data_IF_397905081897
#
_entry.id   IF_397905081897
#
_cell.length_a   1.000
_cell.length_b   1.000
_cell.length_c   1.000
_cell.angle_alpha   90.00
_cell.angle_beta   90.00
_cell.angle_gamma   90.00
#
_symmetry.space_group_name_H-M   'P 1'
#
loop_
_entity.id
_entity.type
_entity.pdbx_description
1 polymer ?
#
# COMPACT_ATOMS: atom_id res chain seq x y z
N UNK A 1 29.38 -23.50 14.67
CA UNK A 1 29.48 -22.13 14.43
C UNK A 1 29.67 -20.68 15.08
N UNK A 2 30.66 -20.40 15.56
CA UNK A 2 31.15 -19.68 16.70
C UNK A 2 30.25 -18.69 17.11
N UNK A 3 30.11 -18.30 18.29
CA UNK A 3 29.44 -17.18 18.88
C UNK A 3 30.22 -15.78 18.27
N UNK A 4 31.92 -15.59 18.04
CA UNK A 4 31.96 -14.64 16.97
C UNK A 4 32.04 -13.67 15.85
N UNK A 5 31.56 -15.68 15.02
CA UNK A 5 31.01 -14.61 13.59
C UNK A 5 29.93 -13.86 13.87
N UNK A 6 28.77 -14.35 14.55
CA UNK A 6 27.44 -13.45 15.32
C UNK A 6 27.68 -11.89 15.78
N UNK A 7 28.55 -11.87 16.17
CA UNK A 7 28.65 -10.22 16.96
C UNK A 7 29.35 -9.60 15.86
N UNK A 8 30.02 -9.70 14.85
CA UNK A 8 30.79 -9.01 13.91
C UNK A 8 29.77 -9.06 12.94
N UNK A 9 28.68 -9.94 12.45
CA UNK A 9 27.96 -9.56 11.15
C UNK A 9 26.67 -9.06 12.11
N UNK A 10 26.13 -8.98 13.62
CA UNK A 10 25.25 -7.71 14.13
C UNK A 10 25.92 -6.52 14.10
N UNK A 11 27.39 -6.02 13.81
CA UNK A 11 27.83 -4.81 13.88
C UNK A 11 27.48 -4.35 12.89
N UNK A 12 27.58 -4.61 11.37
CA UNK A 12 27.08 -5.05 10.28
C UNK A 12 25.84 -4.63 9.29
N UNK A 13 25.32 -4.93 9.65
CA UNK A 13 23.89 -5.30 9.93
C UNK A 13 23.25 -3.22 10.09
N UNK A 14 23.59 -2.70 10.91
CA UNK A 14 22.97 -1.50 11.12
C UNK A 14 24.34 0.05 10.39
N UNK A 15 25.03 -0.48 9.87
CA UNK A 15 25.72 0.44 9.00
C UNK A 15 25.18 0.02 7.04
N UNK A 16 24.79 -1.34 6.91
CA UNK A 16 24.64 -1.56 5.45
C UNK A 16 22.76 -0.98 5.90
N UNK A 17 22.10 -1.40 6.67
CA UNK A 17 20.96 -0.55 6.72
C UNK A 17 21.04 1.15 6.80
N UNK A 18 22.03 1.54 7.54
CA UNK A 18 22.02 2.92 7.13
C UNK A 18 22.68 3.31 5.93
N UNK A 19 23.47 2.35 4.58
CA UNK A 19 23.30 3.17 3.45
C UNK A 19 22.28 2.91 2.66
N UNK A 20 21.42 2.01 3.14
CA UNK A 20 20.60 1.64 2.09
C UNK A 20 19.17 2.71 2.25
N UNK A 21 19.36 3.28 3.69
CA UNK A 21 18.55 4.54 4.12
C UNK A 21 17.50 5.00 2.98
N UNK A 22 18.73 6.36 2.05
CA UNK A 22 18.54 6.99 0.77
C UNK A 22 17.79 6.05 0.24
N UNK A 23 17.95 4.89 -0.22
CA UNK A 23 17.12 4.32 -1.49
C UNK A 23 15.68 3.94 -1.11
N UNK A 24 15.68 3.42 0.58
CA UNK A 24 14.60 2.99 1.20
C UNK A 24 13.41 3.36 0.56
N UNK A 25 12.69 4.94 0.08
CA UNK A 25 11.63 5.19 -0.23
C UNK A 25 11.53 5.18 -1.83
N UNK A 26 12.43 4.88 -2.55
CA UNK A 26 12.92 4.30 -4.22
C UNK A 26 12.77 2.97 -3.97
N UNK A 27 13.10 2.14 -3.24
CA UNK A 27 12.61 0.75 -3.52
C UNK A 27 11.27 0.41 -3.42
N UNK A 28 10.97 1.04 -2.34
CA UNK A 28 9.13 0.81 -1.83
C UNK A 28 8.44 1.29 -2.66
N UNK A 29 8.66 2.63 -3.07
CA UNK A 29 7.62 3.36 -4.13
C UNK A 29 7.78 2.34 -5.61
N UNK A 30 9.20 1.55 -5.93
CA UNK A 30 8.98 0.82 -7.25
C UNK A 30 8.33 -0.42 -6.71
N UNK A 31 8.42 -1.12 -5.72
CA UNK A 31 7.92 -2.30 -5.29
C UNK A 31 6.46 -1.90 -4.88
N UNK A 32 5.83 -1.23 -4.26
CA UNK A 32 4.61 -0.38 -4.73
C UNK A 32 3.53 -0.30 -5.44
N UNK A 33 4.04 0.10 -7.00
CA UNK A 33 3.85 0.77 -7.87
C UNK A 33 3.81 -0.07 -8.96
N UNK A 34 4.46 -1.25 -8.51
CA UNK A 34 4.85 -2.50 -9.06
C UNK A 34 3.67 -3.89 -8.73
N UNK A 35 3.32 -3.79 -7.86
CA UNK A 35 2.07 -4.66 -7.74
C UNK A 35 0.65 -3.99 -7.57
N UNK A 36 0.23 -2.32 -7.37
CA UNK A 36 -0.46 -1.83 -7.66
C UNK A 36 -0.34 -1.90 -9.59
N UNK A 37 0.49 -1.57 -10.15
CA UNK A 37 -0.36 -2.01 -11.38
C UNK A 37 -0.28 -3.34 -11.75
N UNK A 38 -0.45 -4.55 -11.24
CA UNK A 38 -1.00 -5.65 -11.48
C UNK A 38 -2.24 -5.56 -11.03
N UNK A 39 -2.65 -5.37 -10.22
CA UNK A 39 -3.95 -4.97 -9.66
C UNK A 39 -4.59 -4.14 -10.82
N UNK A 40 -4.02 -3.23 -11.58
CA UNK A 40 -4.89 -2.67 -12.44
C UNK A 40 -4.76 -3.08 -13.76
N UNK A 41 -3.67 -4.56 -14.01
CA UNK A 41 -3.89 -5.19 -15.36
C UNK A 41 -5.01 -6.38 -15.02
N UNK A 42 -5.28 -6.79 -13.55
CA UNK A 42 -6.35 -7.43 -13.72
C UNK A 42 -7.57 -6.63 -13.80
N UNK A 43 -7.77 -5.69 -13.63
CA UNK A 43 -9.07 -4.80 -14.00
C UNK A 43 -9.62 -4.82 -12.61
N UNK A 44 -9.22 -4.90 -11.30
CA UNK A 44 -9.85 -4.46 -10.37
C UNK A 44 -9.34 -3.17 -10.14
N UNK A 45 -8.40 -2.32 -10.71
CA UNK A 45 -8.70 -0.76 -10.20
C UNK A 45 -8.38 0.24 -11.36
N UNK A 46 -8.90 1.30 -11.58
CA UNK A 46 -9.09 1.81 -12.96
C UNK A 46 -8.06 2.91 -13.02
N UNK A 47 -7.52 3.56 -12.24
CA UNK A 47 -6.07 4.23 -12.03
C UNK A 47 -5.50 4.39 -10.53
N UNK A 48 -4.42 4.41 -10.45
CA UNK A 48 -3.58 4.84 -9.20
C UNK A 48 -2.55 5.81 -9.29
N UNK A 49 -2.60 6.41 -7.87
CA UNK A 49 -1.05 6.76 -7.58
C UNK A 49 -0.19 6.83 -6.45
N UNK A 50 1.00 7.03 -6.87
CA UNK A 50 1.93 5.78 -5.46
C UNK A 50 2.79 7.22 -5.17
N UNK A 51 2.63 7.59 -3.57
CA UNK A 51 3.95 8.37 -3.66
C UNK A 51 4.74 7.55 -2.08
N UNK A 52 6.26 7.84 -1.94
CA UNK A 52 6.62 7.41 -1.08
C UNK A 52 7.39 8.29 -0.49
N UNK A 53 7.20 8.98 0.64
CA UNK A 53 7.99 10.23 1.14
C UNK A 53 9.02 9.47 2.45
N UNK A 54 10.20 10.54 2.82
CA UNK A 54 10.72 10.27 3.51
C UNK A 54 10.60 10.93 5.03
N UNK A 55 9.97 10.79 5.89
CA UNK A 55 9.67 11.62 6.74
C UNK A 55 11.17 11.97 8.07
N UNK A 56 11.68 10.88 8.32
CA UNK A 56 13.17 11.12 9.07
C UNK A 56 13.66 9.22 9.06
N UNK A 57 14.27 9.27 9.71
CA UNK A 57 15.16 8.28 10.42
C UNK A 57 14.57 7.30 9.92
N UNK A 58 14.59 5.45 8.99
CA UNK A 58 13.83 4.59 9.19
C UNK A 58 12.14 5.38 8.76
N UNK A 59 11.81 6.09 9.20
CA UNK A 59 10.10 7.09 9.06
C UNK A 59 10.29 7.19 7.44
N UNK A 60 9.13 6.16 7.01
CA UNK A 60 8.54 7.06 5.69
C UNK A 60 7.04 7.30 5.43
N UNK A 61 6.31 8.13 4.78
CA UNK A 61 4.70 7.82 4.60
C UNK A 61 4.56 7.36 3.50
N UNK A 62 3.80 6.65 3.31
CA UNK A 62 3.46 5.71 2.05
C UNK A 62 1.55 6.62 1.91
N UNK A 63 1.76 7.08 0.65
CA UNK A 63 0.34 7.64 -0.09
C UNK A 63 0.16 6.51 -1.22
N UNK A 64 -0.75 5.79 -1.42
CA UNK A 64 -1.61 5.36 -2.19
C UNK A 64 -2.78 5.47 -2.65
N UNK A 65 -3.56 6.42 -3.62
CA UNK A 65 -4.41 7.02 -3.96
C UNK A 65 -5.12 6.06 -5.11
N UNK A 66 -6.12 5.16 -4.99
CA UNK A 66 -6.66 4.62 -5.83
C UNK A 66 -7.68 4.80 -6.34
N UNK A 67 -8.39 5.00 -8.00
CA UNK A 67 -9.22 5.01 -8.63
C UNK A 67 -9.84 4.03 -8.94
N UNK A 68 -11.23 4.24 -8.34
CA UNK A 68 -11.99 2.78 -8.86
C UNK A 68 -13.59 3.40 -9.35
N UNK A 69 -13.74 2.51 -10.38
CA UNK A 69 -15.11 2.47 -11.04
C UNK A 69 -16.09 2.28 -9.92
N UNK A 70 -17.63 2.34 -9.85
CA UNK A 70 -18.46 1.98 -9.33
C UNK A 70 -18.82 0.55 -9.12
N UNK A 71 -18.69 -0.31 -9.88
CA UNK A 71 -18.36 -1.88 -9.68
C UNK A 71 -17.47 -1.93 -9.24
N UNK A 72 -16.19 -1.80 -8.98
CA UNK A 72 -14.50 -1.77 -8.74
C UNK A 72 -15.07 -2.01 -7.37
N UNK A 73 -15.49 -0.21 -6.88
CA UNK A 73 -15.50 0.01 -5.22
C UNK A 73 -16.47 -1.07 -4.61
N UNK A 74 -17.83 -1.37 -5.34
CA UNK A 74 -18.59 -2.49 -4.91
C UNK A 74 -17.88 -3.91 -4.32
N UNK A 75 -16.87 -4.01 -5.66
CA UNK A 75 -16.38 -5.63 -5.01
C UNK A 75 -15.61 -5.55 -3.86
N UNK A 76 -14.40 -4.31 -4.03
CA UNK A 76 -13.58 -3.91 -2.79
C UNK A 76 -14.11 -3.80 -1.54
N UNK A 77 -15.52 -3.21 -1.74
CA UNK A 77 -16.03 -3.35 0.31
C UNK A 77 -16.48 -4.54 0.55
N UNK A 78 -16.80 -5.60 -0.94
CA UNK A 78 -17.78 -6.60 -0.26
C UNK A 78 -16.00 -7.32 0.09
N UNK A 79 -15.15 -7.44 -0.53
CA UNK A 79 -14.13 -8.04 0.12
C UNK A 79 -13.26 -7.84 0.72
N UNK A 80 -13.24 -6.63 1.49
CA UNK A 80 -12.26 -5.85 2.72
C UNK A 80 -13.39 -5.79 3.68
N UNK A 81 -14.51 -4.96 3.39
CA UNK A 81 -15.40 -4.93 4.80
C UNK A 81 -16.73 -5.84 4.18
N UNK A 82 -16.59 -6.97 4.59
CA UNK A 82 -17.60 -7.95 4.27
C UNK A 82 -19.04 -7.29 5.84
N UNK A 83 -18.75 -7.02 6.71
CA UNK A 83 -19.42 -6.37 7.80
C UNK A 83 -20.57 -5.35 7.76
N UNK A 84 -19.76 -4.31 6.75
CA UNK A 84 -20.48 -2.95 6.65
C UNK A 84 -21.08 -2.95 4.97
N UNK A 85 -21.94 -3.55 4.99
CA UNK A 85 -22.01 -3.13 3.52
C UNK A 85 -23.95 -3.52 3.38
N UNK A 86 -24.35 -3.30 4.46
CA UNK A 86 -25.68 -3.65 3.95
C UNK A 86 -26.69 -2.07 4.65
N UNK A 87 -25.23 -1.58 5.42
CA UNK A 87 -25.44 0.07 5.40
C UNK A 87 -25.44 0.84 4.57
N UNK A 88 -24.33 0.82 3.60
CA UNK A 88 -24.00 1.60 2.56
C UNK A 88 -24.99 1.23 1.15
N UNK A 89 -25.62 -0.20 1.30
CA UNK A 89 -26.36 -0.35 0.02
C UNK A 89 -28.01 0.44 -0.01
N UNK A 90 -28.33 0.64 1.30
CA UNK A 90 -29.27 1.53 1.88
C UNK A 90 -29.14 3.17 1.93
N UNK A 91 -27.90 3.59 1.95
CA UNK A 91 -28.12 4.35 1.97
C UNK A 91 -27.11 5.07 0.41
N UNK A 92 -26.95 4.49 -0.44
CA UNK A 92 -27.03 4.48 -1.80
C UNK A 92 -28.31 4.67 -2.40
N UNK A 93 -29.09 3.78 -2.20
CA UNK A 93 -30.95 3.74 -2.91
C UNK A 93 -31.51 4.60 -2.24
N UNK A 94 -31.17 5.41 -1.33
CA UNK A 94 -31.84 6.62 -0.66
C UNK A 94 -31.29 7.81 -1.26
N UNK A 95 -30.35 8.09 -2.27
CA UNK A 95 -29.93 8.75 -3.02
C UNK A 95 -30.14 9.30 -4.30
N UNK A 96 -30.34 7.69 -5.18
CA UNK A 96 -31.15 7.67 -6.32
C UNK A 96 -32.44 7.98 -5.93
N UNK A 97 -33.04 7.79 -5.19
CA UNK A 97 -34.61 8.13 -5.13
C UNK A 97 -35.02 9.61 -4.51
N UNK A 98 -33.65 10.37 -4.37
CA UNK A 98 -34.02 12.44 -4.21
C UNK A 98 -33.51 12.90 -5.49
N UNK A 99 -32.94 12.20 -6.45
CA UNK A 99 -32.85 12.77 -7.86
C UNK A 99 -33.69 12.58 -8.65
#
# INVERSE_FOLDING_TARGET
MSYSVRKKLFRLIPKIAFVFEPLAPRAISYFLSREVTKLKKLGLIYAFQTKTKRLGKFHYLIEIDLDLTSPQTQYFMKKIFPSKISDFKTRFQSLKSKL
#
